data_IF_057997132376
#
_entry.id   IF_057997132376
#
_cell.length_a   1.000
_cell.length_b   1.000
_cell.length_c   1.000
_cell.angle_alpha   90.00
_cell.angle_beta   90.00
_cell.angle_gamma   90.00
#
_symmetry.space_group_name_H-M   'P 1'
#
loop_
_entity.id
_entity.type
_entity.pdbx_description
1 polymer ?
#
# COMPACT_ATOMS: atom_id res chain seq x y z
N UNK A 1 -16.63 -12.16 26.39
CA UNK A 1 -16.58 -12.59 26.52
C UNK A 1 -16.66 -12.87 25.03
N UNK A 2 -16.27 -13.25 25.34
CA UNK A 2 -16.24 -13.64 24.50
C UNK A 2 -16.60 -13.40 23.08
N UNK A 3 -16.39 -12.97 22.79
CA UNK A 3 -16.83 -12.39 21.79
C UNK A 3 -16.10 -12.73 20.79
N UNK A 4 -15.89 -14.09 20.52
CA UNK A 4 -15.44 -14.13 19.23
C UNK A 4 -16.21 -13.56 18.33
N UNK A 5 -15.80 -13.16 18.34
CA UNK A 5 -16.53 -12.36 17.58
C UNK A 5 -16.08 -13.24 16.16
N UNK A 6 -15.76 -12.66 15.87
CA UNK A 6 -16.38 -12.60 14.90
C UNK A 6 -15.45 -13.81 14.45
N UNK A 7 -15.72 -15.06 13.42
CA UNK A 7 -15.15 -15.52 12.92
C UNK A 7 -14.81 -15.31 11.62
N UNK A 8 -14.13 -14.42 11.45
CA UNK A 8 -13.85 -13.80 10.26
C UNK A 8 -13.00 -15.01 9.31
N UNK A 9 -12.43 -16.16 9.98
CA UNK A 9 -12.05 -17.11 9.30
C UNK A 9 -13.26 -17.97 8.46
N UNK A 10 -14.32 -18.26 9.43
CA UNK A 10 -15.03 -19.01 8.48
C UNK A 10 -16.02 -17.77 7.71
N UNK A 11 -16.26 -16.67 7.63
CA UNK A 11 -17.06 -15.95 6.62
C UNK A 11 -15.85 -16.04 5.50
N UNK A 12 -14.45 -15.74 5.57
CA UNK A 12 -14.00 -15.46 4.84
C UNK A 12 -13.71 -16.73 3.54
N UNK A 13 -14.08 -18.06 4.57
CA UNK A 13 -14.11 -19.25 3.56
C UNK A 13 -15.46 -19.32 2.76
N UNK A 14 -16.69 -18.95 3.13
CA UNK A 14 -17.69 -18.78 2.63
C UNK A 14 -17.58 -18.27 1.32
N UNK A 15 -17.14 -16.89 1.73
CA UNK A 15 -17.46 -15.91 1.17
C UNK A 15 -16.18 -16.24 -0.72
N UNK A 16 -14.99 -16.75 -0.08
CA UNK A 16 -14.16 -17.05 -1.21
C UNK A 16 -15.05 -18.31 -2.05
N UNK A 17 -15.78 -18.62 -2.09
CA UNK A 17 -16.21 -19.97 -2.86
C UNK A 17 -17.54 -18.85 -3.74
N UNK A 18 -18.03 -18.45 -3.25
CA UNK A 18 -19.11 -17.70 -3.70
C UNK A 18 -18.44 -16.88 -4.95
N UNK A 19 -17.58 -15.87 -3.84
CA UNK A 19 -16.96 -14.48 -5.21
C UNK A 19 -16.73 -14.78 -6.17
N UNK A 20 -16.04 -16.10 -6.11
CA UNK A 20 -15.52 -16.53 -7.16
C UNK A 20 -16.14 -15.60 -8.20
N UNK A 21 -17.27 -16.02 -8.44
CA UNK A 21 -17.73 -15.93 -9.44
C UNK A 21 -17.17 -14.87 -9.77
N UNK A 22 -16.61 -14.63 -10.16
CA UNK A 22 -15.87 -13.86 -10.99
C UNK A 22 -16.48 -12.26 -11.34
N UNK A 23 -17.22 -11.85 -11.54
CA UNK A 23 -17.06 -11.12 -11.79
C UNK A 23 -16.80 -10.05 -11.41
N UNK A 24 -16.38 -9.84 -11.10
CA UNK A 24 -15.30 -8.88 -10.84
C UNK A 24 -14.52 -8.22 -11.83
N UNK A 25 -14.56 -9.10 -12.29
CA UNK A 25 -13.08 -8.82 -13.21
C UNK A 25 -13.69 -7.61 -13.98
N UNK A 26 -14.03 -7.17 -13.96
CA UNK A 26 -13.96 -5.84 -15.04
C UNK A 26 -13.03 -4.86 -14.50
N UNK A 27 -12.67 -4.54 -13.44
CA UNK A 27 -11.95 -3.77 -13.02
C UNK A 27 -10.61 -4.63 -12.61
N UNK A 28 -9.60 -4.23 -13.25
CA UNK A 28 -8.56 -4.65 -12.24
C UNK A 28 -8.09 -4.21 -11.24
N UNK A 29 -8.15 -4.50 -10.06
CA UNK A 29 -7.73 -4.02 -9.03
C UNK A 29 -6.03 -4.51 -8.78
N UNK A 30 -5.69 -3.89 -7.81
CA UNK A 30 -4.28 -4.53 -7.16
C UNK A 30 -4.69 -5.65 -6.57
N UNK A 31 -5.51 -6.27 -6.25
CA UNK A 31 -5.79 -7.55 -5.86
C UNK A 31 -5.35 -8.43 -6.90
N UNK A 32 -6.06 -8.36 -7.78
CA UNK A 32 -6.20 -8.84 -9.58
C UNK A 32 -4.64 -8.84 -9.59
N UNK A 33 -4.63 -7.97 -9.86
CA UNK A 33 -2.76 -7.67 -10.59
C UNK A 33 -2.17 -8.50 -9.61
N UNK A 34 -2.17 -8.80 -8.30
CA UNK A 34 -0.88 -9.04 -7.38
C UNK A 34 -1.77 -10.55 -6.78
N UNK A 35 -2.40 -11.30 -8.10
CA UNK A 35 -3.31 -12.22 -7.44
C UNK A 35 -2.26 -13.42 -7.05
N UNK A 36 -1.07 -13.90 -7.77
CA UNK A 36 -0.35 -15.02 -6.33
C UNK A 36 0.32 -14.14 -5.35
N UNK A 37 0.78 -12.40 -5.10
CA UNK A 37 1.12 -12.44 -4.72
C UNK A 37 0.99 -12.22 -2.90
N UNK A 38 1.41 -12.32 -2.07
CA UNK A 38 0.94 -12.29 -0.82
C UNK A 38 1.03 -11.46 -0.35
N UNK A 39 0.00 -11.12 0.47
CA UNK A 39 -0.57 -9.71 1.01
C UNK A 39 -0.59 -9.44 2.41
N UNK A 40 0.01 -8.44 3.26
CA UNK A 40 -0.37 -8.40 4.65
C UNK A 40 0.24 -6.78 4.88
N UNK A 41 -0.98 -6.21 5.72
CA UNK A 41 -0.35 -5.24 6.47
C UNK A 41 0.71 -5.59 7.47
N UNK A 42 1.29 -4.56 7.95
CA UNK A 42 2.53 -4.33 9.11
C UNK A 42 2.91 -3.00 8.76
N UNK A 43 3.45 -2.79 9.84
CA UNK A 43 3.95 -1.78 10.20
C UNK A 43 5.34 -1.52 9.89
N UNK A 44 6.16 -0.62 9.36
CA UNK A 44 7.61 -0.66 8.46
C UNK A 44 8.16 0.29 9.37
N UNK A 45 9.65 -0.15 9.61
CA UNK A 45 10.57 1.25 9.61
C UNK A 45 10.69 2.47 8.23
N UNK A 46 10.45 3.44 8.36
CA UNK A 46 10.49 4.19 7.19
C UNK A 46 11.78 4.06 6.59
N UNK A 47 13.05 4.21 7.30
CA UNK A 47 14.35 3.84 6.61
C UNK A 47 14.58 2.77 5.86
N UNK A 48 13.71 1.89 5.38
CA UNK A 48 13.32 0.78 4.76
C UNK A 48 13.38 1.09 3.48
N UNK A 49 12.37 2.13 3.75
CA UNK A 49 11.71 2.05 2.36
C UNK A 49 12.28 2.97 1.26
N UNK A 50 12.20 2.32 0.50
CA UNK A 50 12.76 3.20 -1.15
C UNK A 50 11.88 4.02 -2.08
N UNK A 51 12.05 4.65 -2.93
CA UNK A 51 11.24 5.36 -4.04
C UNK A 51 11.32 4.38 -4.82
N UNK A 52 10.16 4.27 -6.08
CA UNK A 52 9.83 3.30 -7.18
C UNK A 52 11.11 4.46 -8.26
N UNK A 53 11.82 3.39 -8.85
CA UNK A 53 12.75 4.28 -9.83
C UNK A 53 12.18 5.55 -10.53
N UNK A 54 10.87 5.07 -11.00
CA UNK A 54 10.36 6.28 -11.97
C UNK A 54 9.16 7.54 -11.25
N UNK A 55 9.41 7.34 -9.75
CA UNK A 55 9.24 8.43 -8.97
C UNK A 55 9.57 9.89 -9.61
N UNK A 56 10.99 9.84 -9.60
CA UNK A 56 11.57 11.14 -10.70
C UNK A 56 10.46 11.84 -11.69
N UNK A 57 9.63 10.95 -12.27
CA UNK A 57 8.76 11.83 -13.39
C UNK A 57 7.74 11.67 -12.90
N UNK A 58 7.02 12.14 -11.41
CA UNK A 58 6.09 13.00 -10.61
C UNK A 58 6.41 13.40 -9.79
N UNK A 59 5.78 14.85 -10.24
CA UNK A 59 5.97 15.83 -9.38
C UNK A 59 5.06 15.92 -8.02
N UNK A 60 5.56 16.54 -6.80
CA UNK A 60 5.15 16.24 -5.43
C UNK A 60 4.56 17.75 -5.29
N UNK A 61 3.86 17.98 -4.76
CA UNK A 61 2.73 19.21 -4.80
C UNK A 61 2.99 19.63 -3.03
N UNK A 62 4.08 20.92 -3.32
CA UNK A 62 4.51 20.89 -1.74
C UNK A 62 3.01 21.66 -1.09
N UNK A 63 2.15 21.98 -1.85
CA UNK A 63 1.17 22.35 -0.51
C UNK A 63 0.53 21.52 -0.16
N UNK A 64 -0.05 20.49 -0.94
CA UNK A 64 -0.35 19.18 -0.29
C UNK A 64 0.41 18.55 0.56
N UNK A 65 2.09 18.24 0.59
CA UNK A 65 3.06 17.86 1.36
C UNK A 65 2.46 18.57 2.82
N UNK A 66 2.14 19.77 2.55
CA UNK A 66 1.88 20.77 3.97
C UNK A 66 0.70 20.14 4.71
N UNK A 67 -0.27 20.08 3.93
CA UNK A 67 -1.29 19.55 4.53
C UNK A 67 -1.31 18.15 5.05
N UNK A 68 -1.02 17.24 4.52
CA UNK A 68 -0.72 15.87 4.67
C UNK A 68 0.03 15.96 5.58
N UNK A 69 1.18 16.52 6.39
CA UNK A 69 2.29 16.49 6.86
C UNK A 69 1.62 17.01 8.51
N UNK A 70 0.64 18.43 8.27
CA UNK A 70 -0.46 18.38 9.03
C UNK A 70 -0.99 17.43 10.18
N UNK A 71 -1.58 16.68 8.98
CA UNK A 71 -2.47 15.59 9.47
C UNK A 71 -2.09 14.76 9.82
N UNK A 72 -0.59 13.98 9.67
CA UNK A 72 0.12 12.74 9.87
C UNK A 72 0.45 13.52 11.86
N UNK A 73 0.83 14.64 11.66
CA UNK A 73 1.30 14.78 12.75
C UNK A 73 0.13 15.35 14.32
N UNK A 74 -0.86 14.95 13.53
CA UNK A 74 -2.05 15.09 14.37
C UNK A 74 -2.71 14.42 14.41
N UNK A 75 -2.80 13.08 13.71
CA UNK A 75 -3.61 11.96 13.79
C UNK A 75 -3.22 10.42 13.29
N UNK A 76 -1.52 10.83 12.82
CA UNK A 76 -0.87 9.77 12.08
C UNK A 76 -1.39 9.32 10.75
N UNK A 77 -0.92 8.14 10.44
CA UNK A 77 -0.94 7.56 8.93
C UNK A 77 -2.10 6.87 9.00
N UNK A 78 -3.26 7.22 8.78
CA UNK A 78 -4.34 6.11 8.84
C UNK A 78 -4.91 5.58 7.65
N UNK A 79 -3.91 5.31 6.65
CA UNK A 79 -4.35 4.86 5.04
C UNK A 79 -2.72 3.94 5.28
N UNK A 80 -2.80 2.60 5.12
CA UNK A 80 -1.49 2.09 4.98
C UNK A 80 -1.06 2.38 3.31
N UNK A 81 0.04 2.71 3.41
CA UNK A 81 0.75 3.14 1.50
C UNK A 81 0.99 0.82 1.39
N UNK A 82 1.09 1.36 0.17
CA UNK A 82 1.82 -0.22 -0.46
C UNK A 82 2.61 -0.42 -1.14
N UNK A 83 3.73 -1.28 -0.48
CA UNK A 83 4.99 -1.54 -1.08
C UNK A 83 5.41 -2.66 -1.50
N UNK A 84 6.24 -3.23 -2.02
CA UNK A 84 6.89 -4.65 -2.47
C UNK A 84 7.69 -4.72 -1.89
N UNK A 85 8.02 -5.80 -1.22
CA UNK A 85 8.94 -6.42 -0.18
C UNK A 85 10.18 -6.80 -1.47
N UNK A 86 11.37 -6.27 -1.57
CA UNK A 86 12.61 -6.50 -2.42
C UNK A 86 13.72 -7.16 -1.71
N UNK A 87 14.30 -8.27 -2.53
CA UNK A 87 15.61 -9.41 -2.20
C UNK A 87 16.35 -8.66 -1.04
N UNK A 88 16.65 -7.71 -1.05
CA UNK A 88 17.82 -6.88 -0.19
C UNK A 88 16.92 -6.65 1.41
N UNK A 89 15.96 -6.56 1.40
CA UNK A 89 15.14 -6.41 2.58
C UNK A 89 14.70 -5.54 3.01
N UNK A 90 14.71 -4.91 1.83
CA UNK A 90 13.84 -3.31 2.09
C UNK A 90 13.09 -3.50 1.31
N UNK A 91 11.94 -2.47 0.95
CA UNK A 91 10.63 -1.96 0.41
C UNK A 91 10.80 -1.67 -0.69
N UNK A 92 10.09 -1.42 -2.10
CA UNK A 92 10.02 -0.64 -2.68
C UNK A 92 8.78 0.35 -2.40
N UNK A 93 8.51 1.66 -2.37
CA UNK A 93 7.09 1.94 -2.53
C UNK A 93 6.13 1.65 -3.92
N UNK A 94 4.97 1.28 -3.44
CA UNK A 94 4.32 1.36 -4.36
C UNK A 94 3.19 2.22 -5.06
N UNK A 95 2.51 3.33 -3.77
CA UNK A 95 1.67 4.19 -3.21
C UNK A 95 1.50 4.52 -2.44
N UNK A 96 1.66 5.51 -2.18
CA UNK A 96 1.54 6.69 -0.78
C UNK A 96 3.48 7.23 -0.43
N UNK A 97 3.77 7.50 -2.29
CA UNK A 97 5.16 8.42 -1.65
C UNK A 97 4.91 9.82 -1.40
N UNK A 98 3.67 10.28 -1.34
CA UNK A 98 3.78 11.67 -0.20
C UNK A 98 3.30 11.63 1.15
N UNK A 99 2.58 10.41 1.35
CA UNK A 99 2.78 10.13 2.58
C UNK A 99 3.88 9.77 3.32
N UNK A 100 4.78 8.90 2.54
CA UNK A 100 6.07 8.64 2.83
C UNK A 100 7.13 10.33 3.18
N UNK A 101 6.49 10.77 2.41
CA UNK A 101 7.44 11.91 2.69
C UNK A 101 7.03 13.25 3.89
N UNK A 102 5.85 13.05 4.20
CA UNK A 102 5.36 13.49 4.57
C UNK A 102 5.43 12.94 6.23
N UNK A 103 5.62 11.48 6.01
CA UNK A 103 5.85 11.11 7.61
C UNK A 103 7.41 11.11 8.03
N UNK A 104 8.33 11.51 6.97
CA UNK A 104 9.27 11.81 7.16
C UNK A 104 9.61 13.02 7.82
N UNK A 105 9.14 13.89 7.12
CA UNK A 105 9.34 15.44 7.40
C UNK A 105 8.69 15.68 9.37
N UNK A 106 8.04 14.99 9.46
CA UNK A 106 7.37 14.95 10.75
C UNK A 106 8.30 13.80 12.16
N UNK A 107 9.02 13.38 11.47
CA UNK A 107 10.00 12.07 12.07
C UNK A 107 9.67 11.34 12.46
N UNK A 108 8.25 10.54 12.06
CA UNK A 108 8.18 9.19 11.86
C UNK A 108 8.59 8.24 11.98
N UNK A 109 9.09 7.34 13.17
CA UNK A 109 10.40 5.97 12.79
C UNK A 109 9.39 5.01 12.05
N UNK A 110 7.95 4.90 11.55
CA UNK A 110 7.17 3.53 11.36
C UNK A 110 6.06 3.89 10.88
N UNK A 111 5.58 3.05 10.05
CA UNK A 111 4.42 3.55 8.80
C UNK A 111 3.85 2.58 8.45
N UNK A 112 2.37 2.41 8.80
CA UNK A 112 1.43 1.04 8.29
C UNK A 112 1.88 0.72 6.97
N UNK A 113 2.27 -0.17 6.31
CA UNK A 113 1.94 -0.66 4.93
C UNK A 113 1.23 -1.44 4.45
N UNK A 114 1.11 -2.19 3.16
CA UNK A 114 0.21 -2.93 2.74
C UNK A 114 1.45 -3.96 1.82
N UNK A 115 2.41 -5.21 2.80
CA UNK A 115 3.27 -5.12 1.63
C UNK A 115 2.98 -6.38 0.69
N UNK A 116 3.42 -6.19 -0.59
CA UNK A 116 3.12 -7.40 -1.31
C UNK A 116 4.49 -8.32 -1.69
N UNK A 117 4.46 -9.67 -1.65
CA UNK A 117 5.50 -10.11 -1.91
C UNK A 117 4.93 -10.86 -3.49
N UNK A 118 6.20 -11.27 -3.92
CA UNK A 118 6.39 -12.13 -5.08
C UNK A 118 5.86 -11.33 -6.08
N UNK A 119 5.51 -10.10 -6.64
CA UNK A 119 5.43 -9.38 -7.69
C UNK A 119 6.98 -8.62 -8.43
N UNK A 120 6.61 -9.22 -9.80
CA UNK A 120 7.80 -8.98 -10.75
C UNK A 120 8.01 -7.57 -11.03
N UNK A 121 9.14 -7.06 -11.50
CA UNK A 121 9.33 -5.38 -11.95
C UNK A 121 8.04 -4.97 -12.57
N UNK A 122 7.52 -6.00 -13.86
CA UNK A 122 6.97 -5.27 -14.74
C UNK A 122 5.47 -4.78 -13.36
N UNK A 123 4.77 -5.77 -13.11
CA UNK A 123 3.95 -5.98 -11.93
C UNK A 123 3.66 -4.60 -11.20
N UNK A 124 4.97 -4.62 -10.44
CA UNK A 124 4.89 -3.22 -9.91
C UNK A 124 4.53 -1.90 -9.99
N UNK A 125 5.44 -1.99 -11.48
CA UNK A 125 5.81 -0.95 -12.33
C UNK A 125 4.21 -0.22 -12.70
N UNK A 126 3.71 -1.43 -13.03
CA UNK A 126 1.92 -1.05 -13.60
C UNK A 126 1.55 -0.41 -12.53
N UNK A 127 1.26 -1.16 -11.22
CA UNK A 127 0.58 -1.06 -9.88
C UNK A 127 0.97 0.74 -9.74
N UNK A 128 2.54 0.73 -9.52
CA UNK A 128 3.02 2.08 -9.38
C UNK A 128 2.39 3.14 -10.52
N UNK A 129 2.33 2.96 -11.68
CA UNK A 129 2.10 4.05 -12.49
C UNK A 129 -0.12 4.19 -12.70
N UNK A 130 -0.40 2.96 -12.22
CA UNK A 130 -2.16 2.96 -11.80
C UNK A 130 -2.22 3.88 -10.90
N UNK A 131 -1.47 3.63 -9.82
CA UNK A 131 -1.93 4.54 -8.89
C UNK A 131 -1.40 6.08 -8.69
N UNK A 132 -0.48 6.22 -9.27
CA UNK A 132 -0.53 7.51 -9.78
C UNK A 132 -1.40 8.42 -10.61
N UNK A 133 -1.59 7.18 -11.73
CA UNK A 133 -2.93 8.13 -12.64
C UNK A 133 -4.28 8.24 -11.97
N UNK A 134 -4.83 7.53 -11.31
CA UNK A 134 -6.01 7.54 -10.64
C UNK A 134 -5.95 8.05 -9.27
N UNK A 135 -4.79 8.23 -8.36
CA UNK A 135 -5.10 8.58 -7.50
C UNK A 135 -4.37 9.61 -6.90
N UNK A 136 -4.15 9.63 -6.72
CA UNK A 136 -3.62 10.41 -5.62
C UNK A 136 -2.70 10.57 -5.21
N UNK A 137 -2.07 9.79 -4.44
CA UNK A 137 -1.27 10.23 -3.64
C UNK A 137 -0.38 9.54 -4.15
#
# INVERSE_FOLDING_TARGET
MAVKPFDFTKSATKKTTGATSGRTSQIPTLSVLAGTAVQQVTVLPIALLDAHPEQAHYHMDESKLEGLRDSIREKGVLQPICVRAKADGRYEILAGHQRVEASRRVQLQTIPAMVYSGLDDDAATYIFHATNAYGRD
#
